data_IF_240163867636
#
_entry.id   IF_240163867636
#
_cell.length_a   1.000
_cell.length_b   1.000
_cell.length_c   1.000
_cell.angle_alpha   90.00
_cell.angle_beta   90.00
_cell.angle_gamma   90.00
#
_symmetry.space_group_name_H-M   'P 1'
#
loop_
_entity.id
_entity.type
_entity.pdbx_description
1 polymer ?
#
# COMPACT_ATOMS: atom_id res chain seq x y z
N UNK A 1 38.21 56.35 -1.61
CA UNK A 1 36.97 55.55 -1.13
C UNK A 1 36.20 56.60 -1.17
N UNK A 2 35.20 56.58 -1.77
CA UNK A 2 34.29 55.09 -2.19
C UNK A 2 34.03 54.62 -3.99
N UNK A 3 34.01 53.35 -4.22
CA UNK A 3 33.14 52.73 -4.56
C UNK A 3 31.97 52.78 -6.05
N UNK A 4 32.97 52.34 -6.73
CA UNK A 4 32.52 52.27 -8.81
C UNK A 4 31.16 51.27 -8.36
N UNK A 5 30.42 51.71 -9.09
CA UNK A 5 29.33 50.83 -9.60
C UNK A 5 28.74 50.16 -10.65
N UNK A 6 28.54 49.04 -10.85
CA UNK A 6 29.00 48.01 -12.38
C UNK A 6 27.85 47.33 -11.89
N UNK A 7 26.02 47.78 -11.99
CA UNK A 7 25.21 46.53 -12.48
C UNK A 7 25.65 45.93 -13.42
N UNK A 8 25.20 44.87 -13.48
CA UNK A 8 25.20 43.54 -14.44
C UNK A 8 23.93 43.30 -14.13
N UNK A 9 23.01 43.18 -15.73
CA UNK A 9 21.85 42.89 -15.91
C UNK A 9 21.74 41.46 -15.80
N UNK A 10 20.57 41.11 -15.33
CA UNK A 10 20.08 39.56 -15.34
C UNK A 10 19.29 38.94 -16.80
N UNK A 11 20.04 38.05 -17.89
CA UNK A 11 19.29 37.56 -18.82
C UNK A 11 18.11 36.94 -18.17
N UNK A 12 16.54 36.94 -18.84
CA UNK A 12 15.43 36.53 -18.77
C UNK A 12 14.80 35.24 -19.68
N UNK A 13 14.95 33.73 -19.49
CA UNK A 13 14.92 32.98 -20.06
C UNK A 13 13.46 32.88 -21.56
N UNK A 14 13.55 33.36 -22.73
CA UNK A 14 12.39 32.99 -23.69
C UNK A 14 11.72 31.79 -23.40
N UNK A 15 10.09 32.28 -23.36
CA UNK A 15 9.26 31.41 -23.49
C UNK A 15 8.61 31.00 -24.50
N UNK A 16 8.73 29.82 -25.30
CA UNK A 16 8.58 29.58 -26.81
C UNK A 16 7.04 28.58 -26.83
N UNK A 17 5.96 29.46 -27.14
CA UNK A 17 4.67 29.07 -27.31
C UNK A 17 4.43 28.25 -28.61
N UNK A 18 3.88 27.06 -28.07
CA UNK A 18 3.36 26.05 -29.21
C UNK A 18 1.62 26.46 -29.02
N UNK A 19 1.77 26.95 -30.43
CA UNK A 19 0.42 27.44 -30.75
C UNK A 19 -0.29 25.66 -31.33
N UNK A 20 -1.56 25.62 -31.18
CA UNK A 20 -2.43 24.52 -31.42
C UNK A 20 -3.18 25.10 -32.64
N UNK A 21 -2.91 24.63 -33.28
CA UNK A 21 -3.34 24.31 -35.13
C UNK A 21 -4.39 23.31 -34.94
N UNK A 22 -5.81 23.46 -35.37
CA UNK A 22 -6.77 22.75 -35.41
C UNK A 22 -7.13 22.62 -36.33
N UNK A 23 -7.54 21.23 -37.07
CA UNK A 23 -7.48 20.73 -38.91
C UNK A 23 -8.56 20.02 -38.71
N UNK A 24 -9.64 19.67 -38.77
CA UNK A 24 -10.72 18.99 -38.75
C UNK A 24 -11.10 18.71 -40.22
N UNK A 25 -10.46 17.62 -41.01
CA UNK A 25 -11.48 16.92 -41.93
C UNK A 25 -11.37 15.91 -42.03
N UNK A 26 -12.89 15.36 -42.53
CA UNK A 26 -13.53 13.84 -42.85
C UNK A 26 -12.86 13.30 -43.79
N UNK A 27 -13.13 12.23 -44.04
CA UNK A 27 -13.42 10.81 -45.11
C UNK A 27 -12.09 9.49 -45.05
N UNK A 28 -12.96 8.40 -45.27
CA UNK A 28 -12.55 7.57 -45.23
C UNK A 28 -12.62 6.30 -44.81
N UNK A 29 -13.29 5.46 -45.23
CA UNK A 29 -13.94 4.09 -44.84
C UNK A 29 -12.78 3.45 -45.02
N UNK A 30 -12.09 2.74 -44.32
CA UNK A 30 -11.17 1.23 -44.16
C UNK A 30 -11.74 0.63 -42.88
N UNK A 31 -11.70 -0.75 -43.86
CA UNK A 31 -11.91 -2.11 -43.10
C UNK A 31 -10.92 -2.16 -42.11
N UNK A 32 -11.83 -2.31 -40.52
CA UNK A 32 -10.79 -2.78 -39.43
C UNK A 32 -10.46 -4.23 -39.48
N UNK A 33 -9.23 -4.59 -39.90
CA UNK A 33 -8.72 -5.69 -39.75
C UNK A 33 -9.11 -6.46 -38.53
N UNK A 34 -9.91 -7.24 -37.63
CA UNK A 34 -9.90 -7.55 -36.26
C UNK A 34 -8.34 -8.38 -36.43
N UNK A 35 -7.35 -7.58 -35.53
CA UNK A 35 -6.02 -8.51 -35.20
C UNK A 35 -6.58 -8.83 -33.87
N UNK A 36 -6.61 -10.37 -34.48
CA UNK A 36 -7.12 -11.25 -32.99
C UNK A 36 -5.79 -11.37 -32.02
N UNK A 37 -6.71 -11.51 -30.52
CA UNK A 37 -6.47 -11.91 -29.31
C UNK A 37 -4.64 -12.60 -29.22
N UNK A 38 -3.75 -11.98 -29.04
CA UNK A 38 -2.47 -12.48 -28.16
C UNK A 38 -1.34 -11.27 -28.18
N UNK A 39 -1.47 -10.12 -27.36
CA UNK A 39 -0.78 -9.27 -26.46
C UNK A 39 -1.15 -9.95 -25.16
N UNK A 40 0.65 -10.39 -24.95
CA UNK A 40 0.61 -11.52 -23.76
C UNK A 40 0.08 -9.87 -22.32
N UNK A 41 -1.00 -10.69 -21.71
CA UNK A 41 -1.25 -10.06 -20.56
C UNK A 41 -0.45 -9.25 -20.22
N UNK A 42 0.98 -9.25 -19.59
CA UNK A 42 1.78 -9.00 -19.58
C UNK A 42 2.18 -7.94 -19.81
N UNK A 43 1.57 -7.15 -20.76
CA UNK A 43 1.91 -5.58 -21.93
C UNK A 43 0.85 -4.75 -21.35
N UNK A 44 -0.22 -5.00 -20.40
CA UNK A 44 -0.75 -3.42 -20.16
C UNK A 44 -0.59 -2.78 -19.58
N UNK A 45 -0.55 -0.93 -20.70
CA UNK A 45 0.42 -0.04 -20.82
C UNK A 45 0.44 0.51 -18.64
N UNK A 46 -0.45 -0.43 -18.28
CA UNK A 46 -0.53 0.06 -16.63
C UNK A 46 -0.22 -1.16 -15.84
N UNK A 47 0.35 -2.09 -16.24
CA UNK A 47 0.48 -3.57 -15.49
C UNK A 47 2.21 -3.47 -15.08
N UNK A 48 3.04 -2.46 -15.24
CA UNK A 48 4.16 -2.12 -14.56
C UNK A 48 5.53 -3.51 -14.64
N UNK A 49 4.94 -4.49 -15.82
CA UNK A 49 5.46 -5.62 -15.76
C UNK A 49 6.67 -5.69 -15.84
N UNK A 50 7.39 -4.96 -16.53
CA UNK A 50 8.73 -4.89 -17.23
C UNK A 50 9.79 -4.11 -16.19
N UNK A 51 8.77 -4.37 -14.43
CA UNK A 51 9.54 -3.60 -12.87
C UNK A 51 9.71 -5.06 -12.38
N UNK A 52 11.18 -5.02 -11.68
CA UNK A 52 10.96 -5.93 -10.64
C UNK A 52 9.95 -5.63 -9.02
N UNK A 53 10.34 -3.84 -8.69
CA UNK A 53 9.41 -3.99 -7.85
C UNK A 53 8.70 -2.59 -8.83
N UNK A 54 7.03 -3.26 -8.37
CA UNK A 54 6.01 -2.07 -8.81
C UNK A 54 4.89 -1.54 -7.91
N UNK A 55 4.44 -0.24 -8.17
CA UNK A 55 3.23 0.03 -6.73
C UNK A 55 2.40 0.53 -7.62
N UNK A 56 1.50 -0.24 -7.05
CA UNK A 56 -0.27 1.19 -7.36
C UNK A 56 -1.29 0.65 -5.84
N UNK A 57 -2.04 1.10 -6.26
CA UNK A 57 -3.42 1.41 -5.43
C UNK A 57 -4.74 0.61 -5.34
N UNK A 58 -4.81 0.38 -4.41
CA UNK A 58 -6.32 -0.45 -3.96
C UNK A 58 -6.68 -1.63 -5.04
N UNK A 59 -7.78 -1.65 -5.14
CA UNK A 59 -7.91 -3.78 -5.56
C UNK A 59 -7.90 -3.25 -6.83
N UNK A 60 -8.45 -1.80 -7.94
CA UNK A 60 -7.97 -1.65 -8.81
C UNK A 60 -6.37 -1.98 -9.78
N UNK A 61 -5.67 -1.22 -8.33
CA UNK A 61 -4.15 -1.28 -8.65
C UNK A 61 -3.75 -2.60 -8.97
N UNK A 62 -4.06 -3.57 -7.63
CA UNK A 62 -3.47 -4.77 -7.15
C UNK A 62 -3.72 -5.77 -8.52
N UNK A 63 -5.11 -5.55 -9.01
CA UNK A 63 -5.73 -6.57 -10.33
C UNK A 63 -5.13 -6.02 -11.35
N UNK A 64 -3.91 -4.78 -11.64
CA UNK A 64 -3.25 -4.40 -12.55
C UNK A 64 -1.79 -5.30 -12.73
N UNK A 65 -1.43 -4.98 -11.21
CA UNK A 65 -0.18 -5.20 -10.93
C UNK A 65 0.48 -6.54 -10.12
N UNK A 66 -0.47 -7.33 -9.71
CA UNK A 66 -0.14 -8.33 -9.28
C UNK A 66 0.04 -9.48 -10.17
N UNK A 67 -0.68 -9.96 -11.15
CA UNK A 67 -0.90 -10.92 -12.09
C UNK A 67 1.15 -10.35 -12.11
N UNK A 68 1.56 -11.91 -12.15
CA UNK A 68 3.09 -12.34 -12.54
C UNK A 68 4.19 -11.73 -11.45
N UNK A 69 3.40 -11.34 -10.52
CA UNK A 69 4.05 -11.03 -9.12
C UNK A 69 4.62 -12.50 -8.24
N UNK A 70 5.69 -12.17 -7.65
CA UNK A 70 5.80 -13.42 -6.82
C UNK A 70 5.45 -13.08 -5.48
N UNK A 71 5.77 -11.82 -4.97
CA UNK A 71 5.22 -11.37 -4.00
C UNK A 71 4.51 -10.02 -3.83
N UNK A 72 3.58 -10.15 -2.86
CA UNK A 72 2.38 -8.88 -2.79
C UNK A 72 2.56 -8.33 -1.38
N UNK A 73 2.98 -6.94 -1.28
CA UNK A 73 3.14 -6.53 0.01
C UNK A 73 2.24 -5.35 -0.13
N UNK A 74 1.49 -5.65 1.25
CA UNK A 74 0.03 -4.67 1.54
C UNK A 74 0.49 -4.20 1.93
N UNK A 75 -0.28 -2.66 2.19
CA UNK A 75 0.18 -1.52 2.72
C UNK A 75 -0.92 -0.44 3.38
N UNK A 76 -1.28 -0.73 4.62
CA UNK A 76 -2.74 0.43 4.94
C UNK A 76 -2.09 1.03 6.56
N UNK A 77 -1.84 1.89 6.48
CA UNK A 77 -1.08 1.97 8.23
C UNK A 77 -2.00 2.95 8.71
N UNK A 78 -2.91 3.69 8.96
CA UNK A 78 -4.07 3.61 9.74
C UNK A 78 -5.28 2.62 9.62
N UNK A 79 -5.22 1.91 9.88
CA UNK A 79 -4.80 1.06 10.95
C UNK A 79 -4.31 -0.43 10.80
N UNK A 80 -5.18 -0.93 9.39
CA UNK A 80 -5.45 -2.71 9.41
C UNK A 80 -4.49 -3.31 9.16
N UNK A 81 -2.99 -2.80 8.18
CA UNK A 81 -1.37 -3.64 8.44
C UNK A 81 -1.17 -3.05 9.70
N UNK A 82 -1.27 -1.79 10.16
CA UNK A 82 -0.44 -1.92 11.60
C UNK A 82 -1.14 -2.69 12.61
N UNK A 83 -2.41 -3.01 12.70
CA UNK A 83 -3.21 -4.01 13.45
C UNK A 83 -2.49 -5.43 13.35
N UNK A 84 -2.81 -5.79 12.21
CA UNK A 84 -2.01 -7.00 11.75
C UNK A 84 -0.69 -7.45 12.63
N UNK A 85 0.52 -6.02 12.06
CA UNK A 85 1.53 -6.38 12.57
C UNK A 85 1.81 -6.21 14.09
N UNK A 86 1.12 -5.84 14.89
CA UNK A 86 0.65 -5.54 16.52
C UNK A 86 0.12 -7.00 16.87
N UNK A 87 -1.02 -7.12 16.28
CA UNK A 87 -1.37 -8.28 16.37
C UNK A 87 -0.17 -9.95 16.89
N UNK A 88 0.09 -9.49 15.41
CA UNK A 88 1.24 -10.84 15.37
C UNK A 88 2.59 -10.75 16.49
N UNK A 89 2.79 -9.18 16.48
CA UNK A 89 4.03 -9.37 17.87
C UNK A 89 3.35 -9.99 18.70
N UNK A 90 1.96 -10.05 19.28
CA UNK A 90 1.70 -10.73 20.13
C UNK A 90 1.28 -11.97 19.91
N UNK A 91 1.37 -12.70 19.23
CA UNK A 91 1.05 -13.57 18.88
C UNK A 91 -0.23 -14.17 18.02
N UNK A 92 -1.16 -13.07 17.85
CA UNK A 92 -2.22 -12.92 17.36
C UNK A 92 -2.33 -12.83 15.63
N UNK A 93 -3.10 -14.35 15.57
CA UNK A 93 -3.48 -14.28 13.79
C UNK A 93 -5.08 -13.39 13.48
N UNK A 94 -4.80 -12.99 11.81
CA UNK A 94 -5.52 -11.80 11.46
C UNK A 94 -5.96 -12.70 10.29
N UNK A 95 -7.22 -12.81 10.38
CA UNK A 95 -8.25 -13.33 9.12
C UNK A 95 -8.54 -11.73 8.47
N UNK A 96 -8.48 -11.33 7.39
CA UNK A 96 -8.80 -10.21 7.03
C UNK A 96 -10.31 -10.20 6.43
N UNK A 97 -11.38 -9.11 6.52
CA UNK A 97 -12.33 -9.43 6.15
C UNK A 97 -12.44 -7.88 5.70
N UNK A 98 -13.54 -7.77 4.38
CA UNK A 98 -14.24 -6.74 4.09
C UNK A 98 -15.23 -6.10 4.78
N UNK A 99 -15.22 -4.95 5.22
CA UNK A 99 -16.29 -4.43 6.32
C UNK A 99 -17.45 -4.63 5.52
N UNK A 100 -17.42 -4.43 4.41
CA UNK A 100 -18.61 -3.86 3.11
C UNK A 100 -19.41 -5.51 3.19
N UNK A 101 -18.82 -5.98 3.36
CA UNK A 101 -19.69 -7.87 3.25
C UNK A 101 -20.04 -8.11 4.63
N UNK A 102 -21.38 -7.65 4.41
CA UNK A 102 -22.23 -8.21 5.91
C UNK A 102 -22.50 -9.76 6.17
N UNK A 103 -22.36 -10.44 4.76
CA UNK A 103 -23.34 -11.87 5.05
C UNK A 103 -22.02 -12.85 4.73
N UNK A 104 -21.82 -14.04 5.78
CA UNK A 104 -21.46 -15.19 5.44
C UNK A 104 -19.49 -14.64 6.52
N UNK A 105 -19.46 -12.84 7.35
CA UNK A 105 -18.46 -13.58 8.62
C UNK A 105 -18.48 -14.09 9.28
N UNK A 106 -19.70 -14.77 9.93
CA UNK A 106 -19.79 -15.75 11.30
C UNK A 106 -19.24 -16.90 10.84
N UNK A 107 -19.96 -17.70 9.43
CA UNK A 107 -19.48 -18.54 8.94
C UNK A 107 -18.19 -18.83 8.99
N UNK A 108 -17.51 -17.87 8.12
CA UNK A 108 -16.18 -17.57 8.11
C UNK A 108 -15.03 -17.64 9.34
N UNK A 109 -15.81 -16.80 10.35
CA UNK A 109 -15.48 -16.90 11.59
C UNK A 109 -15.44 -18.16 12.45
N UNK A 110 -16.59 -18.77 12.04
CA UNK A 110 -16.68 -20.51 13.03
C UNK A 110 -16.03 -21.64 12.32
N UNK A 111 -15.86 -21.51 11.06
CA UNK A 111 -14.93 -22.23 10.19
C UNK A 111 -13.53 -21.97 10.41
N UNK A 112 -12.70 -21.00 10.96
CA UNK A 112 -11.46 -20.84 11.61
C UNK A 112 -11.67 -20.86 13.03
N UNK A 113 -12.81 -21.25 14.22
CA UNK A 113 -12.26 -20.98 15.36
C UNK A 113 -12.00 -19.26 15.55
N UNK A 114 -12.27 -18.68 14.78
CA UNK A 114 -11.85 -17.12 15.48
C UNK A 114 -12.95 -16.29 15.77
N UNK A 115 -12.33 -15.30 16.44
CA UNK A 115 -13.70 -14.43 17.04
C UNK A 115 -13.73 -13.15 15.96
N UNK A 116 -14.82 -12.72 15.69
CA UNK A 116 -14.71 -11.57 14.88
C UNK A 116 -14.33 -10.38 15.84
N UNK A 117 -13.63 -9.29 15.55
CA UNK A 117 -13.11 -7.96 15.92
C UNK A 117 -14.16 -7.14 16.00
N UNK A 118 -14.55 -6.65 17.45
CA UNK A 118 -15.76 -5.27 17.68
C UNK A 118 -15.80 -4.01 16.98
N UNK A 119 -16.13 -3.28 17.14
CA UNK A 119 -15.79 -1.64 16.93
C UNK A 119 -15.28 -1.12 17.56
N UNK A 120 -14.34 -0.10 17.34
CA UNK A 120 -13.71 0.76 17.80
C UNK A 120 -14.60 1.47 19.02
N UNK A 121 -14.34 1.31 19.92
CA UNK A 121 -14.62 1.58 21.58
C UNK A 121 -15.87 0.81 21.98
N UNK A 122 -15.83 -0.13 21.50
CA UNK A 122 -16.28 -1.83 22.25
C UNK A 122 -14.83 -2.44 22.95
N UNK A 123 -15.17 -3.28 24.14
CA UNK A 123 -13.97 -4.24 24.38
C UNK A 123 -13.65 -5.46 23.81
N UNK A 124 -12.48 -5.92 23.69
CA UNK A 124 -11.81 -7.12 23.13
C UNK A 124 -11.21 -6.48 21.73
N UNK A 125 -10.92 -6.91 21.01
CA UNK A 125 -10.11 -6.61 19.59
C UNK A 125 -10.87 -6.19 18.71
N UNK A 126 -10.17 -4.93 18.64
CA UNK A 126 -11.14 -4.46 17.01
C UNK A 126 -9.53 -3.40 16.49
N UNK A 127 -10.29 -2.89 15.15
CA UNK A 127 -9.45 -1.94 14.61
C UNK A 127 -8.21 -1.50 14.68
N UNK A 128 -8.26 -0.93 16.15
CA UNK A 128 -7.13 -0.29 16.83
C UNK A 128 -5.71 -1.02 17.09
N UNK A 129 -5.13 -1.02 16.64
CA UNK A 129 -3.45 -1.87 16.70
C UNK A 129 -3.40 -2.15 18.70
N UNK A 130 -3.89 -0.70 18.88
CA UNK A 130 -3.67 -0.62 21.04
C UNK A 130 -4.56 -2.21 20.96
N UNK A 131 -5.70 -2.54 20.57
CA UNK A 131 -6.35 -3.58 21.01
C UNK A 131 -5.96 -4.63 21.06
N UNK A 132 -5.06 -5.28 20.57
CA UNK A 132 -4.04 -6.48 20.55
C UNK A 132 -2.97 -6.71 21.59
N UNK A 133 -2.38 -5.39 22.47
CA UNK A 133 -1.60 -5.26 23.49
C UNK A 133 -1.85 -6.14 24.30
N UNK A 134 -3.18 -6.28 24.62
CA UNK A 134 -3.62 -7.04 25.94
C UNK A 134 -4.02 -8.49 25.17
N UNK A 135 -3.68 -9.74 26.06
CA UNK A 135 -3.48 -11.26 25.33
C UNK A 135 -5.15 -11.41 24.58
N UNK A 136 -5.50 -11.73 23.96
CA UNK A 136 -6.30 -12.07 23.11
C UNK A 136 -6.25 -13.62 23.01
N UNK A 137 -7.72 -14.58 22.96
CA UNK A 137 -8.06 -15.65 22.94
C UNK A 137 -9.64 -15.79 22.43
N UNK A 138 -9.71 -16.76 21.24
CA UNK A 138 -8.39 -17.37 20.50
C UNK A 138 -7.49 -16.59 19.67
N UNK A 139 -6.51 -16.83 19.87
CA UNK A 139 -5.66 -16.43 18.88
C UNK A 139 -5.82 -16.16 17.56
N UNK A 140 -6.98 -16.34 16.93
CA UNK A 140 -7.15 -16.18 15.42
C UNK A 140 -8.19 -15.10 15.21
N UNK A 141 -8.17 -13.65 14.89
CA UNK A 141 -9.30 -12.86 14.89
C UNK A 141 -9.84 -12.45 13.84
N UNK A 142 -11.08 -12.36 13.00
CA UNK A 142 -11.35 -11.74 11.25
C UNK A 142 -11.82 -10.17 11.75
N UNK A 143 -10.89 -9.90 11.25
CA UNK A 143 -10.74 -8.35 11.32
C UNK A 143 -11.31 -7.41 10.31
N UNK A 144 -12.74 -6.78 10.55
CA UNK A 144 -13.43 -6.39 9.21
C UNK A 144 -12.23 -5.14 9.06
N UNK A 145 -12.12 -4.71 7.67
CA UNK A 145 -11.57 -2.90 7.62
C UNK A 145 -12.18 -3.04 6.09
N UNK A 146 -12.38 -2.06 6.04
CA UNK A 146 -12.88 -1.16 4.49
C UNK A 146 -12.01 -0.96 3.41
N UNK A 147 -10.99 -0.80 3.92
CA UNK A 147 -9.83 -0.84 3.01
C UNK A 147 -8.96 -1.85 2.48
N UNK A 148 -7.80 -1.93 3.69
CA UNK A 148 -6.90 -2.98 3.67
C UNK A 148 -7.40 -4.37 3.89
N UNK A 149 -8.54 -4.40 4.48
CA UNK A 149 -9.63 -5.94 4.75
C UNK A 149 -9.75 -6.46 3.19
N UNK A 150 -10.75 -5.50 2.59
CA UNK A 150 -11.65 -5.38 1.32
C UNK A 150 -10.26 -6.00 0.17
N UNK A 151 -8.91 -5.05 0.32
CA UNK A 151 -7.70 -5.25 -0.36
C UNK A 151 -7.43 -6.52 -0.47
N UNK A 152 -6.95 -7.42 0.75
CA UNK A 152 -6.92 -8.92 0.75
C UNK A 152 -7.85 -9.15 0.28
N UNK A 153 -9.29 -9.27 0.80
CA UNK A 153 -10.28 -10.34 0.51
C UNK A 153 -10.17 -10.60 -1.57
N UNK A 154 -10.11 -8.98 -1.95
CA UNK A 154 -9.72 -9.33 -3.27
C UNK A 154 -9.02 -9.44 -4.14
N UNK A 155 -7.72 -9.79 -3.76
CA UNK A 155 -7.07 -10.22 -3.78
C UNK A 155 -6.61 -11.56 -4.79
N UNK A 156 -6.40 -11.42 -5.80
CA UNK A 156 -5.98 -12.55 -6.90
C UNK A 156 -4.82 -12.67 -6.46
N UNK A 157 -4.26 -13.38 -5.59
CA UNK A 157 -2.78 -13.25 -5.74
C UNK A 157 -1.93 -15.39 -5.53
N UNK A 158 -2.78 -15.85 -6.81
CA UNK A 158 -2.56 -17.11 -7.29
C UNK A 158 -0.75 -17.22 -7.06
N UNK A 159 -0.38 -18.12 -5.79
CA UNK A 159 0.60 -18.36 -5.22
C UNK A 159 1.85 -17.22 -5.20
N UNK A 160 1.72 -16.03 -4.98
CA UNK A 160 1.98 -15.01 -4.33
C UNK A 160 2.41 -15.32 -3.29
N UNK A 161 3.27 -15.25 -2.47
CA UNK A 161 3.22 -14.83 -0.78
C UNK A 161 3.07 -13.46 -0.46
N UNK A 162 1.93 -13.13 -0.11
CA UNK A 162 1.36 -12.14 0.35
C UNK A 162 1.75 -11.56 1.98
N UNK A 163 2.26 -10.60 2.14
CA UNK A 163 2.86 -9.54 2.94
C UNK A 163 2.36 -9.00 3.78
N UNK A 164 2.02 -8.07 5.09
CA UNK A 164 1.54 -7.25 5.77
C UNK A 164 2.68 -6.28 5.94
N UNK A 165 2.90 -5.08 5.55
CA UNK A 165 3.68 -4.11 5.72
C UNK A 165 3.59 -3.11 6.42
N UNK A 166 3.76 -2.36 7.50
CA UNK A 166 3.51 -1.14 8.05
C UNK A 166 5.02 -0.27 8.30
N UNK A 167 5.12 1.04 9.17
CA UNK A 167 6.14 1.44 9.63
C UNK A 167 7.10 0.96 10.36
N UNK A 168 6.12 0.37 11.08
CA UNK A 168 7.07 -0.82 12.10
C UNK A 168 8.13 -2.01 11.65
N UNK A 169 7.83 -2.46 10.47
CA UNK A 169 8.22 -3.96 10.36
C UNK A 169 9.35 -3.26 8.40
N UNK A 170 9.11 -2.14 8.04
CA UNK A 170 9.78 -2.03 6.57
C UNK A 170 11.13 -2.43 6.52
N UNK A 171 11.82 -2.41 7.45
CA UNK A 171 13.09 -3.13 6.94
C UNK A 171 13.36 -5.10 7.02
N UNK A 172 12.38 -5.19 7.87
CA UNK A 172 12.23 -6.71 8.32
C UNK A 172 11.40 -7.42 7.07
N UNK A 173 10.38 -6.70 6.76
CA UNK A 173 9.55 -6.81 5.12
C UNK A 173 10.41 -7.12 3.84
N UNK A 174 11.44 -5.56 3.94
CA UNK A 174 12.24 -5.98 2.46
C UNK A 174 13.36 -7.01 2.71
N UNK A 175 14.06 -6.86 4.33
CA UNK A 175 14.80 -8.72 4.31
C UNK A 175 14.17 -10.15 4.20
N UNK A 176 12.87 -9.94 4.57
CA UNK A 176 12.18 -11.06 3.87
C UNK A 176 12.02 -11.78 2.65
N UNK A 177 11.80 -10.20 1.89
CA UNK A 177 11.70 -10.43 0.47
C UNK A 177 12.87 -10.73 -0.26
N UNK A 178 13.88 -10.45 0.47
CA UNK A 178 15.35 -10.78 -0.24
C UNK A 178 15.89 -12.50 0.28
N UNK A 179 15.20 -12.70 1.25
CA UNK A 179 14.97 -14.06 1.51
C UNK A 179 14.39 -14.88 0.73
N UNK A 180 13.67 -14.72 0.87
CA UNK A 180 12.94 -15.27 -0.28
C UNK A 180 12.84 -15.78 -1.90
N UNK A 181 13.78 -14.33 -1.75
CA UNK A 181 14.52 -14.27 -3.41
C UNK A 181 15.86 -15.24 -3.86
N UNK A 182 16.72 -15.01 -2.55
CA UNK A 182 17.22 -16.15 -2.41
C UNK A 182 17.14 -17.69 -2.58
N UNK A 183 16.01 -18.19 -1.33
CA UNK A 183 15.46 -19.43 -1.54
C UNK A 183 15.33 -19.77 -2.97
N UNK A 184 14.66 -18.64 -3.55
CA UNK A 184 14.04 -19.28 -4.90
C UNK A 184 14.85 -19.25 -5.80
N UNK A 185 16.59 -18.73 -5.92
CA UNK A 185 17.44 -18.37 -6.57
C UNK A 185 17.29 -17.83 -8.05
N UNK A 186 16.02 -17.19 -8.13
CA UNK A 186 15.51 -16.58 -9.51
C UNK A 186 15.40 -14.70 -8.54
N UNK A 187 15.30 -14.01 -9.99
CA UNK A 187 14.63 -12.56 -9.64
C UNK A 187 13.10 -12.72 -9.09
N UNK A 188 12.82 -12.17 -8.00
CA UNK A 188 11.47 -12.14 -7.79
C UNK A 188 11.01 -11.11 -7.76
N UNK A 189 9.51 -11.03 -8.75
CA UNK A 189 8.68 -9.69 -8.78
C UNK A 189 8.21 -9.37 -7.08
N UNK A 190 7.97 -8.15 -7.20
CA UNK A 190 7.05 -7.76 -5.83
C UNK A 190 5.86 -6.28 -6.17
N UNK A 191 5.53 -6.63 -5.86
CA UNK A 191 3.73 -5.71 -6.26
C UNK A 191 3.42 -5.26 -5.00
N UNK A 192 3.66 -3.54 -4.25
CA UNK A 192 3.55 -3.16 -3.22
C UNK A 192 2.40 -2.27 -3.15
N UNK A 193 1.27 -2.20 -2.70
CA UNK A 193 -0.02 -2.07 -3.02
C UNK A 193 -0.37 -1.55 -1.45
N UNK A 194 -0.71 -0.03 -1.84
CA UNK A 194 -1.03 1.09 -1.13
C UNK A 194 -2.66 0.69 -1.19
N UNK A 195 -3.07 0.27 0.21
CA UNK A 195 -5.01 0.18 0.41
C UNK A 195 -5.72 1.35 -0.63
N UNK A 196 -5.18 2.95 0.29
CA UNK A 196 -5.81 4.13 0.19
C UNK A 196 -6.86 3.87 1.18
N UNK A 197 -7.86 4.83 0.96
CA UNK A 197 -9.07 5.71 1.93
C UNK A 197 -10.01 5.71 0.77
N UNK A 198 -10.98 5.25 1.54
CA UNK A 198 -12.31 5.58 0.03
C UNK A 198 -12.90 6.98 0.67
N UNK A 199 -13.57 7.62 -0.81
CA UNK A 199 -13.60 9.13 -0.21
C UNK A 199 -14.78 9.30 0.70
N UNK A 200 -15.58 10.99 0.54
CA UNK A 200 -15.98 11.21 1.57
C UNK A 200 -17.59 10.19 1.21
N UNK A 201 -18.10 9.88 -0.01
CA UNK A 201 -19.21 9.10 -0.31
C UNK A 201 -18.75 8.07 -0.71
N UNK A 202 -18.71 6.92 0.62
CA UNK A 202 -18.65 5.18 0.84
C UNK A 202 -19.53 4.71 0.11
N UNK A 203 -20.67 5.49 -0.78
CA UNK A 203 -21.14 4.90 -1.97
C UNK A 203 -20.57 4.48 -3.21
N UNK A 204 -19.66 5.94 -3.37
CA UNK A 204 -18.84 6.35 -4.60
C UNK A 204 -17.85 5.55 -4.90
N UNK A 205 -17.44 4.46 -4.17
CA UNK A 205 -16.22 3.75 -4.27
C UNK A 205 -14.94 4.32 -4.90
N UNK A 206 -14.66 5.88 -4.81
CA UNK A 206 -13.39 6.34 -5.01
C UNK A 206 -12.32 5.71 -4.32
N UNK A 207 -11.25 5.61 -4.43
CA UNK A 207 -10.41 5.87 -3.83
C UNK A 207 -9.72 7.22 -3.99
N UNK A 208 -9.47 8.04 -2.27
CA UNK A 208 -8.61 9.12 -1.83
C UNK A 208 -7.41 8.76 -1.83
N UNK A 209 -6.81 9.33 -2.24
CA UNK A 209 -5.27 9.08 -1.79
C UNK A 209 -4.97 9.47 -0.39
N UNK A 210 -4.52 8.35 -0.07
CA UNK A 210 -4.40 8.66 1.69
C UNK A 210 -2.55 8.72 1.64
N UNK A 211 -1.98 9.96 2.57
CA UNK A 211 -0.82 9.94 2.17
C UNK A 211 0.21 9.35 3.49
N UNK A 212 -0.41 8.71 4.62
CA UNK A 212 0.20 7.77 5.34
C UNK A 212 0.75 6.48 4.40
N UNK A 213 -0.34 5.77 3.49
CA UNK A 213 -0.10 4.56 2.61
C UNK A 213 1.20 5.01 1.98
N UNK A 214 0.91 6.25 1.31
CA UNK A 214 1.97 6.26 0.15
C UNK A 214 3.30 6.45 0.25
N UNK A 215 3.36 6.95 1.83
CA UNK A 215 4.74 7.29 2.66
C UNK A 215 5.34 5.87 3.08
N UNK A 216 4.30 5.31 3.65
CA UNK A 216 4.81 3.63 4.54
C UNK A 216 5.10 3.24 2.95
N UNK A 217 4.36 2.82 2.05
CA UNK A 217 5.10 1.89 0.80
C UNK A 217 5.83 2.32 0.49
N UNK A 218 6.24 3.94 -0.09
CA UNK A 218 7.81 4.42 0.21
C UNK A 218 8.60 3.97 0.96
N UNK A 219 8.28 3.66 2.00
CA UNK A 219 9.36 3.17 3.52
C UNK A 219 10.19 1.91 2.43
N UNK A 220 8.81 1.52 2.66
CA UNK A 220 9.12 -0.37 2.10
C UNK A 220 10.04 -0.39 0.89
N UNK A 221 9.34 0.01 -0.59
CA UNK A 221 10.49 0.75 -1.53
C UNK A 221 11.91 1.15 -1.41
N UNK A 222 12.04 2.29 -0.28
CA UNK A 222 13.09 2.77 0.10
C UNK A 222 13.77 1.34 0.90
N UNK A 223 13.50 0.95 1.86
CA UNK A 223 14.59 -0.86 2.03
C UNK A 223 14.74 -1.85 1.16
N UNK A 224 13.67 -1.75 0.41
CA UNK A 224 14.50 -2.58 -0.78
C UNK A 224 15.32 -2.14 -1.39
N UNK A 225 15.78 -1.13 -2.07
CA UNK A 225 16.12 -0.45 -3.30
C UNK A 225 17.71 -0.35 -2.00
N UNK A 226 17.85 -0.01 -0.72
CA UNK A 226 18.84 -0.14 -0.04
C UNK A 226 19.30 -1.58 0.30
N UNK A 227 18.61 -2.56 -0.13
CA UNK A 227 18.90 -4.03 -0.23
C UNK A 227 19.61 -4.46 -1.97
N UNK A 228 19.39 -3.50 -2.93
CA UNK A 228 19.82 -3.27 -4.17
C UNK A 228 18.79 -4.03 -5.07
N UNK A 229 17.27 -4.05 -4.70
CA UNK A 229 16.29 -4.48 -5.26
C UNK A 229 15.55 -3.08 -5.73
N UNK A 230 16.49 -2.41 -7.27
CA UNK A 230 16.38 -1.15 -7.19
C UNK A 230 16.17 -1.10 -8.62
N UNK A 231 15.31 -2.12 -9.53
CA UNK A 231 14.57 -2.37 -10.89
C UNK A 231 13.19 -1.61 -10.28
N UNK A 232 13.10 -0.64 -10.33
CA UNK A 232 11.56 -0.35 -9.74
C UNK A 232 10.86 0.36 -10.78
N UNK A 233 9.34 0.52 -11.16
CA UNK A 233 8.45 1.24 -12.10
C UNK A 233 8.49 2.52 -11.89
N UNK A 234 8.05 3.66 -12.63
CA UNK A 234 8.13 5.02 -12.41
C UNK A 234 7.08 5.09 -10.91
N UNK A 235 5.84 4.45 -10.88
CA UNK A 235 5.09 4.51 -9.37
C UNK A 235 5.87 3.92 -8.94
N UNK A 236 6.59 3.31 -8.58
CA UNK A 236 7.59 3.10 -7.29
C UNK A 236 8.46 3.99 -7.11
N UNK A 237 9.05 4.21 -7.92
CA UNK A 237 10.11 5.63 -8.13
C UNK A 237 9.84 6.55 -7.26
N UNK A 238 8.84 6.75 -7.72
CA UNK A 238 8.04 8.31 -6.84
C UNK A 238 7.73 7.59 -5.83
N UNK A 239 7.37 6.81 -5.36
CA UNK A 239 6.93 6.61 -3.77
C UNK A 239 7.97 6.76 -3.04
N UNK A 240 9.41 5.67 -3.50
CA UNK A 240 10.45 5.84 -2.41
C UNK A 240 10.85 7.47 -2.25
N UNK A 241 11.06 8.36 -3.65
CA UNK A 241 11.82 9.46 -3.54
C UNK A 241 10.88 10.08 -2.84
N UNK A 242 9.64 10.01 -2.67
CA UNK A 242 8.75 11.01 -1.64
C UNK A 242 9.10 10.78 0.26
N UNK A 243 9.42 9.14 0.22
CA UNK A 243 9.72 9.03 1.60
C UNK A 243 11.24 9.63 1.53
N UNK A 244 12.23 9.17 0.46
CA UNK A 244 13.42 10.10 1.22
C UNK A 244 13.62 11.24 1.66
N UNK A 245 12.91 12.24 0.70
CA UNK A 245 12.56 13.96 0.57
C UNK A 245 11.89 13.85 1.62
N UNK A 246 10.84 13.19 2.72
CA UNK A 246 10.02 13.31 3.56
C UNK A 246 10.48 12.87 4.68
N UNK A 247 11.46 11.64 4.38
CA UNK A 247 11.54 10.82 5.59
C UNK A 247 12.11 11.10 7.52
N UNK A 248 12.89 12.65 7.53
CA UNK A 248 12.77 13.21 8.66
C UNK A 248 11.52 13.68 9.39
N UNK A 249 10.55 14.06 8.64
CA UNK A 249 9.05 14.22 9.00
C UNK A 249 7.45 13.54 8.57
N UNK A 250 8.01 12.10 8.42
CA UNK A 250 7.37 11.09 7.80
C UNK A 250 6.36 10.64 9.44
N UNK A 251 6.73 11.02 10.72
CA UNK A 251 5.95 11.22 11.66
C UNK A 251 4.80 12.10 11.92
N UNK A 252 5.23 13.56 11.16
CA UNK A 252 4.73 14.36 11.24
C UNK A 252 3.74 14.41 10.77
N UNK A 253 4.03 14.11 9.13
CA UNK A 253 3.17 14.23 8.31
C UNK A 253 1.93 12.56 8.23
N UNK A 254 2.54 11.92 8.94
CA UNK A 254 1.06 10.95 8.95
C UNK A 254 0.30 11.30 10.43
N UNK A 255 1.26 12.03 11.04
CA UNK A 255 0.32 12.30 12.15
C UNK A 255 -0.32 13.31 12.29
N UNK A 256 -0.40 14.23 10.94
CA UNK A 256 -0.96 15.34 10.48
C UNK A 256 -2.01 14.94 9.21
N UNK A 257 -2.34 13.95 8.94
CA UNK A 257 -2.73 13.50 8.10
C UNK A 257 -4.55 13.52 7.87
N UNK A 258 -5.32 13.62 7.01
CA UNK A 258 -6.32 13.55 7.33
C UNK A 258 -7.55 12.25 8.28
N UNK A 259 -6.59 11.18 7.59
CA UNK A 259 -7.14 10.47 8.66
C UNK A 259 -6.25 9.94 10.23
N UNK A 260 -5.25 10.65 10.08
CA UNK A 260 -4.86 10.83 11.59
C UNK A 260 -5.31 11.65 12.16
N UNK A 261 -6.19 12.74 11.62
CA UNK A 261 -7.26 13.52 11.61
C UNK A 261 -8.47 13.61 12.16
N UNK A 262 -8.92 12.59 11.55
CA UNK A 262 -10.33 11.93 12.11
C UNK A 262 -10.09 10.15 13.16
N UNK A 263 -9.01 10.13 13.07
CA UNK A 263 -8.66 9.00 14.43
C UNK A 263 -7.94 10.17 15.46
N UNK A 264 -7.44 10.89 15.49
CA UNK A 264 -7.65 12.10 16.73
C UNK A 264 -8.83 12.55 17.35
N UNK A 265 -9.96 12.56 16.31
CA UNK A 265 -10.98 13.26 16.91
C UNK A 265 -12.12 12.08 17.49
N UNK A 266 -11.61 10.69 16.72
CA UNK A 266 -12.59 9.64 17.90
C UNK A 266 -11.89 9.37 18.86
N UNK A 267 -10.48 9.85 19.66
CA UNK A 267 -9.53 9.43 20.95
C UNK A 267 -8.71 8.62 20.15
N UNK A 268 -8.54 8.51 19.22
CA UNK A 268 -7.44 7.33 18.70
C UNK A 268 -6.05 7.76 18.60
N UNK A 269 -5.38 8.65 19.06
CA UNK A 269 -4.44 9.33 19.19
C UNK A 269 -3.21 8.17 19.45
N UNK A 270 -3.34 7.48 20.69
CA UNK A 270 -2.30 6.60 20.52
C UNK A 270 -2.33 5.36 19.22
N UNK A 271 -3.09 5.00 18.54
CA UNK A 271 -2.93 4.35 17.47
C UNK A 271 -2.09 4.89 16.05
N UNK A 272 -2.57 6.57 16.02
CA UNK A 272 -1.47 6.81 14.90
C UNK A 272 -0.22 7.09 15.61
N UNK A 273 0.15 7.68 16.70
CA UNK A 273 1.31 7.08 17.35
C UNK A 273 2.12 6.12 17.40
N UNK A 274 1.52 4.46 17.59
CA UNK A 274 1.81 2.84 17.36
C UNK A 274 2.20 3.24 15.58
N UNK A 275 1.35 3.72 14.98
CA UNK A 275 1.43 3.34 13.30
C UNK A 275 2.57 3.94 12.66
N UNK A 276 3.11 4.89 13.57
CA UNK A 276 4.66 6.03 13.26
C UNK A 276 5.56 5.45 13.57
N UNK A 277 5.75 4.11 14.66
CA UNK A 277 6.54 3.59 15.01
C UNK A 277 7.82 2.96 13.96
N UNK A 278 8.81 3.37 13.76
CA UNK A 278 9.50 2.36 12.82
C UNK A 278 10.82 1.50 13.19
N UNK A 279 10.61 0.59 12.21
CA UNK A 279 11.68 -0.53 12.16
C UNK A 279 12.12 -1.03 13.68
N UNK A 280 10.43 -0.87 14.59
CA UNK A 280 10.96 -1.57 16.07
C UNK A 280 10.25 -3.06 16.47
N UNK A 281 9.93 -3.73 15.20
CA UNK A 281 9.92 -5.07 15.26
C UNK A 281 10.68 -5.87 13.70
N UNK A 282 10.71 -7.36 14.17
CA UNK A 282 11.54 -7.73 12.71
C UNK A 282 10.05 -9.14 12.37
N UNK A 283 9.14 -8.55 12.89
CA UNK A 283 8.00 -9.47 12.21
C UNK A 283 7.26 -9.16 11.45
N UNK A 284 6.99 -10.29 10.23
CA UNK A 284 6.83 -9.71 8.88
C UNK A 284 5.11 -10.91 8.88
N UNK A 285 4.19 -10.62 8.77
CA UNK A 285 2.81 -11.43 8.72
C UNK A 285 2.92 -11.67 7.14
N UNK A 286 2.85 -12.58 7.23
CA UNK A 286 2.27 -13.77 5.63
C UNK A 286 1.16 -14.39 5.83
N UNK A 287 0.77 -14.13 4.53
CA UNK A 287 -0.90 -14.35 4.54
C UNK A 287 -0.87 -15.97 3.99
N UNK A 288 -1.47 -16.81 4.75
CA UNK A 288 -1.66 -18.24 4.70
C UNK A 288 -2.95 -18.96 4.78
N UNK A 289 -3.42 -19.57 3.65
CA UNK A 289 -4.83 -20.04 3.84
C UNK A 289 -6.11 -18.71 4.66
N UNK A 290 -5.56 -17.80 4.15
CA UNK A 290 -6.74 -16.20 4.32
C UNK A 290 -6.29 -15.86 5.23
N UNK A 291 -5.24 -15.99 6.42
CA UNK A 291 -4.87 -15.63 7.93
C UNK A 291 -3.52 -15.23 7.80
N UNK A 292 -3.19 -14.20 8.11
CA UNK A 292 -1.90 -13.41 8.42
C UNK A 292 -0.94 -13.68 9.71
N UNK A 293 0.10 -14.64 9.73
CA UNK A 293 0.39 -15.03 10.93
C UNK A 293 1.78 -14.60 11.04
N UNK A 294 2.39 -14.82 11.95
CA UNK A 294 3.56 -14.30 12.13
C UNK A 294 4.86 -15.12 11.62
#
# INVERSE_FOLDING_TARGET
MPLGGRRRARATPRRSRCTAGSDLRRGGHGTVNRYSAAVSESSAAFGQSKYQVRFDWGVDGAARIVPGAHIVVVVDALSFTTAVVVAAEHGVSIAPWNSLDEDGVAEFAAGLGAVIANRRGEAGPTLSPASFAVGVQPAVVVLPSPNGGALVRGLEADGAVVLAASMRNRSAVASRILSLQEERGERMVVAVIAAGERGDDANDGRLRFAIEDQLVAGAVIDALVTLGLDHTSPEAAVACAAYEGLGHAVVHLIGASGSAAQLNAMGYRGDVRIATERDITTVVPELVDGVFRA
#
